data_IF_885281573742
#
_entry.id   IF_885281573742
#
_cell.length_a   1.000
_cell.length_b   1.000
_cell.length_c   1.000
_cell.angle_alpha   90.00
_cell.angle_beta   90.00
_cell.angle_gamma   90.00
#
_symmetry.space_group_name_H-M   'P 1'
#
loop_
_entity.id
_entity.type
_entity.pdbx_description
1 polymer ?
#
# COMPACT_ATOMS: atom_id res chain seq x y z
N UNK A 1 -1.11 0.61 1.23
CA UNK A 1 -0.53 -0.74 2.17
C UNK A 1 1.05 -1.40 1.58
N UNK A 2 2.18 -1.05 2.54
CA UNK A 2 3.47 -1.68 2.11
C UNK A 2 3.80 -3.00 3.19
N UNK A 3 4.58 -3.99 1.96
CA UNK A 3 4.23 -5.35 2.74
C UNK A 3 3.12 -5.89 2.92
N UNK A 4 3.16 -7.34 2.04
CA UNK A 4 2.11 -7.89 1.75
C UNK A 4 2.46 -9.38 2.73
N UNK A 5 2.20 -9.17 4.13
CA UNK A 5 2.46 -10.11 5.20
C UNK A 5 0.88 -10.71 5.65
N UNK A 6 1.78 -11.28 6.78
CA UNK A 6 0.24 -11.93 7.41
C UNK A 6 -0.36 -10.72 8.00
N UNK A 7 0.58 -10.00 8.38
CA UNK A 7 -0.10 -8.52 9.07
C UNK A 7 -0.82 -7.44 7.89
N UNK A 8 0.20 -7.69 6.68
CA UNK A 8 -0.40 -6.69 6.09
C UNK A 8 -1.83 -7.26 5.23
N UNK A 9 -2.27 -8.35 4.85
CA UNK A 9 -3.33 -8.91 4.57
C UNK A 9 -4.52 -8.34 5.40
N UNK A 10 -4.50 -8.38 7.07
CA UNK A 10 -5.02 -8.25 7.75
C UNK A 10 -5.80 -6.56 8.00
N UNK A 11 -4.47 -5.84 7.39
CA UNK A 11 -4.73 -4.85 7.45
C UNK A 11 -5.52 -4.52 6.15
N UNK A 12 -5.27 -4.89 5.19
CA UNK A 12 -6.37 -4.82 3.64
C UNK A 12 -7.66 -5.05 3.87
N UNK A 13 -7.73 -6.40 4.62
CA UNK A 13 -9.17 -6.67 5.11
C UNK A 13 -9.84 -5.53 6.55
N UNK A 14 -9.25 -5.10 6.98
CA UNK A 14 -9.56 -4.21 8.24
C UNK A 14 -9.86 -2.91 7.57
N UNK A 15 -8.92 -2.31 5.95
CA UNK A 15 -9.29 -0.94 5.41
C UNK A 15 -10.54 -1.18 4.79
N UNK A 16 -10.55 -2.27 3.93
CA UNK A 16 -11.77 -2.93 3.61
C UNK A 16 -13.57 -2.79 4.32
N UNK A 17 -13.02 -3.41 5.37
CA UNK A 17 -14.66 -3.46 6.16
C UNK A 17 -14.69 -1.83 6.99
N UNK A 18 -13.67 -1.19 7.03
CA UNK A 18 -13.68 0.50 7.72
C UNK A 18 -14.13 1.30 6.42
N UNK A 19 -14.67 0.93 5.31
CA UNK A 19 -15.42 1.28 4.16
C UNK A 19 -14.49 2.05 3.18
N UNK A 20 -12.37 1.44 3.03
CA UNK A 20 -11.79 2.33 2.45
C UNK A 20 -12.17 1.97 0.55
N UNK A 21 -12.46 3.06 -0.15
CA UNK A 21 -12.62 3.10 -1.28
C UNK A 21 -11.82 2.33 -2.47
N UNK A 22 -10.89 3.13 -1.88
CA UNK A 22 -9.12 2.58 -2.28
C UNK A 22 -8.67 1.54 -2.01
N UNK A 23 -7.76 0.53 -1.86
CA UNK A 23 -6.84 0.03 -1.15
C UNK A 23 -5.68 -0.50 -2.19
N UNK A 24 -4.29 0.20 -2.38
CA UNK A 24 -2.94 -0.17 -3.28
C UNK A 24 -2.63 -0.73 -2.25
N UNK A 25 -2.03 -1.66 -2.75
CA UNK A 25 -0.88 -2.89 -2.24
C UNK A 25 0.47 -2.90 -2.68
N UNK A 26 0.83 -2.65 -2.06
CA UNK A 26 2.63 -2.96 -2.72
C UNK A 26 3.52 -3.32 -2.11
N UNK A 27 3.98 -4.58 -3.06
CA UNK A 27 4.93 -5.40 -2.79
C UNK A 27 5.96 -6.30 -3.55
N UNK A 28 7.05 -6.77 -3.51
CA UNK A 28 8.26 -7.10 -4.39
C UNK A 28 8.20 -8.54 -4.74
N UNK A 29 6.96 -9.46 -4.04
CA UNK A 29 6.33 -10.52 -4.75
C UNK A 29 4.86 -10.50 -5.69
N UNK A 30 5.44 -10.37 -7.19
CA UNK A 30 4.31 -9.98 -7.85
C UNK A 30 3.11 -11.45 -7.49
N UNK A 31 4.16 -12.77 -6.88
CA UNK A 31 2.99 -13.70 -7.28
C UNK A 31 1.91 -13.81 -5.67
N UNK A 32 1.97 -12.46 -5.16
CA UNK A 32 1.26 -12.49 -3.80
C UNK A 32 -0.19 -11.43 -4.41
N UNK A 33 -0.40 -10.69 -5.49
CA UNK A 33 -1.35 -10.25 -6.19
C UNK A 33 -2.46 -10.51 -5.71
N UNK A 34 -2.49 -11.57 -6.34
CA UNK A 34 -3.82 -12.41 -6.28
C UNK A 34 -4.48 -12.61 -4.94
N UNK A 35 -3.52 -12.83 -3.55
CA UNK A 35 -3.89 -13.13 -2.85
C UNK A 35 -4.28 -11.65 -1.95
N UNK A 36 -3.94 -10.44 -2.33
CA UNK A 36 -3.91 -9.25 -2.09
C UNK A 36 -5.22 -8.33 -2.46
N UNK A 37 -5.94 -8.88 -3.87
CA UNK A 37 -6.67 -8.76 -4.36
C UNK A 37 -8.24 -9.70 -3.53
N UNK A 38 -8.31 -10.80 -3.42
CA UNK A 38 -8.93 -11.46 -3.01
C UNK A 38 -8.93 -11.25 -0.67
N UNK A 39 -8.08 -10.54 -0.24
CA UNK A 39 -8.63 -9.66 0.78
C UNK A 39 -8.79 -8.66 1.11
N UNK A 40 -8.92 -7.94 -0.35
CA UNK A 40 -9.65 -6.05 -0.88
C UNK A 40 -8.88 -5.34 -1.24
N UNK A 41 -7.47 -5.47 -1.44
CA UNK A 41 -6.82 -4.74 -2.19
C UNK A 41 -7.27 -4.41 -4.18
N UNK A 42 -7.70 -3.01 -4.07
CA UNK A 42 -8.35 -2.56 -6.05
C UNK A 42 -7.51 -2.85 -6.38
N UNK A 43 -5.96 -1.98 -6.28
CA UNK A 43 -4.37 -2.00 -7.09
C UNK A 43 -3.30 -3.09 -6.13
N UNK A 44 -2.48 -3.34 -7.44
CA UNK A 44 -1.38 -3.96 -6.26
C UNK A 44 0.07 -3.10 -7.42
N UNK A 45 0.76 -2.78 -6.89
CA UNK A 45 2.19 -2.39 -7.38
C UNK A 45 3.34 -3.43 -6.90
N UNK A 46 3.76 -3.92 -8.13
CA UNK A 46 5.36 -4.95 -8.03
C UNK A 46 6.48 -3.72 -7.83
N UNK A 47 6.90 -4.00 -6.53
CA UNK A 47 7.89 -2.73 -5.60
C UNK A 47 9.50 -3.31 -6.23
N UNK A 48 9.50 -4.43 -6.91
CA UNK A 48 10.49 -4.99 -7.70
C UNK A 48 10.93 -4.17 -9.19
N UNK A 49 9.48 -4.12 -10.02
CA UNK A 49 9.56 -3.65 -11.18
C UNK A 49 9.72 -1.93 -11.58
N UNK A 50 9.13 -1.37 -10.36
CA UNK A 50 8.81 0.39 -10.28
C UNK A 50 9.19 1.11 -8.98
N UNK A 51 9.39 2.40 -9.06
CA UNK A 51 9.44 3.02 -8.21
C UNK A 51 7.59 3.31 -7.70
N UNK A 52 7.59 2.73 -6.74
CA UNK A 52 6.39 2.63 -5.54
C UNK A 52 5.98 4.43 -5.70
N UNK A 53 6.71 5.13 -5.18
CA UNK A 53 6.35 6.22 -4.95
C UNK A 53 5.49 6.80 -5.83
N UNK A 54 6.08 6.52 -7.25
CA UNK A 54 5.42 7.46 -8.10
C UNK A 54 5.01 6.49 -9.10
N UNK A 55 4.69 5.73 -8.60
CA UNK A 55 3.08 4.77 -9.23
C UNK A 55 2.26 4.54 -8.49
N UNK A 56 1.93 4.70 -6.95
CA UNK A 56 0.99 5.40 -6.05
C UNK A 56 0.62 7.24 -6.68
N UNK A 57 1.59 7.39 -6.71
CA UNK A 57 1.21 9.17 -7.42
C UNK A 57 0.62 8.98 -8.63
N UNK A 58 0.79 8.39 -9.30
CA UNK A 58 0.40 8.26 -10.83
C UNK A 58 -1.36 7.82 -10.92
N UNK A 59 -1.27 6.83 -9.87
CA UNK A 59 -2.55 6.39 -9.36
C UNK A 59 -3.76 7.14 -8.58
N UNK A 60 -2.91 7.89 -7.78
CA UNK A 60 -3.68 8.81 -6.80
C UNK A 60 -2.98 10.40 -6.85
N UNK A 61 -3.24 11.00 -8.15
CA UNK A 61 -2.74 12.54 -8.05
C UNK A 61 -3.06 13.32 -6.75
N UNK A 62 -2.09 13.36 -6.13
CA UNK A 62 -2.24 14.16 -4.36
C UNK A 62 -1.73 13.50 -3.79
N UNK A 63 -0.99 11.71 -3.67
CA UNK A 63 -1.62 10.82 -2.20
C UNK A 63 -2.42 10.27 -1.83
N UNK A 64 -1.98 9.44 -0.97
CA UNK A 64 -2.83 8.50 -0.07
C UNK A 64 -3.28 8.87 0.77
N UNK A 65 -4.90 9.07 1.78
CA UNK A 65 -5.21 9.23 2.96
C UNK A 65 -4.22 8.78 4.12
N UNK A 66 -4.37 7.22 4.01
CA UNK A 66 -3.33 6.30 5.07
C UNK A 66 -2.54 5.68 4.15
N UNK A 67 -1.13 5.54 4.74
CA UNK A 67 -0.14 4.23 4.57
C UNK A 67 -0.03 3.85 5.89
N UNK A 68 -0.26 2.48 5.62
CA UNK A 68 0.16 1.45 6.40
C UNK A 68 1.42 0.72 6.06
N UNK A 69 2.45 0.56 6.93
CA UNK A 69 4.09 0.02 6.45
C UNK A 69 4.37 -0.78 7.22
N UNK A 70 4.38 -1.92 7.38
CA UNK A 70 4.65 -3.12 7.89
C UNK A 70 5.80 -4.10 7.48
N UNK A 71 6.71 -3.52 6.73
CA UNK A 71 8.62 -4.01 6.71
C UNK A 71 9.13 -3.64 7.68
N UNK A 72 9.11 -2.40 8.17
CA UNK A 72 9.46 -1.85 8.99
C UNK A 72 11.57 -1.79 8.70
N UNK A 73 11.47 -1.56 7.43
CA UNK A 73 13.22 -1.23 7.07
C UNK A 73 12.71 0.27 6.87
N UNK A 74 13.70 1.21 6.85
CA UNK A 74 13.79 2.95 6.30
C UNK A 74 13.60 3.45 4.88
N UNK A 75 13.83 2.41 4.17
CA UNK A 75 13.49 3.23 2.99
C UNK A 75 11.75 2.84 2.96
N UNK A 76 11.28 1.79 3.18
CA UNK A 76 9.48 1.75 3.28
C UNK A 76 9.14 2.47 4.37
N UNK A 77 9.69 3.11 5.04
CA UNK A 77 9.08 3.94 6.18
C UNK A 77 9.02 5.40 5.73
N UNK A 78 10.06 5.67 4.43
CA UNK A 78 10.56 6.95 3.96
C UNK A 78 9.73 7.05 2.37
N UNK A 79 9.56 6.11 2.23
CA UNK A 79 8.59 5.99 0.86
C UNK A 79 6.94 5.88 1.68
N UNK A 80 6.78 5.42 2.59
CA UNK A 80 5.27 6.05 3.21
C UNK A 80 4.96 7.42 3.11
N UNK A 81 6.15 7.81 3.65
CA UNK A 81 5.62 9.18 4.30
C UNK A 81 5.93 10.28 2.68
N UNK A 82 6.21 9.89 1.49
CA UNK A 82 6.62 10.23 0.28
C UNK A 82 4.72 10.28 -0.32
N UNK A 83 4.01 8.95 -0.39
CA UNK A 83 3.39 7.98 -0.90
C UNK A 83 2.20 9.19 -0.19
N UNK A 84 1.87 9.30 1.03
CA UNK A 84 0.84 10.22 1.88
C UNK A 84 0.71 11.48 1.05
N UNK A 85 -0.57 11.89 1.10
CA UNK A 85 -1.09 13.47 0.85
C UNK A 85 -0.91 14.10 2.16
N UNK A 86 -0.95 15.49 1.56
CA UNK A 86 -0.80 16.92 2.79
C UNK A 86 -1.58 16.60 3.29
N UNK A 87 -0.80 16.32 5.24
CA UNK A 87 -2.29 15.94 6.10
C UNK A 87 -2.81 14.63 6.20
N UNK A 88 -2.12 13.31 5.41
CA UNK A 88 -2.50 12.17 5.18
C UNK A 88 -1.73 11.15 6.57
N UNK A 89 -1.80 10.26 6.56
CA UNK A 89 -1.41 8.92 8.00
C UNK A 89 -0.59 8.34 7.73
N UNK A 90 0.72 8.33 7.69
CA UNK A 90 1.60 7.43 7.50
C UNK A 90 1.69 6.68 8.78
N UNK A 91 1.25 5.43 8.82
CA UNK A 91 1.46 4.71 10.01
C UNK A 91 2.10 3.33 10.03
#
# INVERSE_FOLDING_TARGET
MIGIGGVGLNVISGAKLAGAGRIIAVDMQSKKEELARRFGATDFIDASTSDSVEAVRSLIPGGVDHVFEVVGIKSTSEQAIRMARKGGVPI
#
